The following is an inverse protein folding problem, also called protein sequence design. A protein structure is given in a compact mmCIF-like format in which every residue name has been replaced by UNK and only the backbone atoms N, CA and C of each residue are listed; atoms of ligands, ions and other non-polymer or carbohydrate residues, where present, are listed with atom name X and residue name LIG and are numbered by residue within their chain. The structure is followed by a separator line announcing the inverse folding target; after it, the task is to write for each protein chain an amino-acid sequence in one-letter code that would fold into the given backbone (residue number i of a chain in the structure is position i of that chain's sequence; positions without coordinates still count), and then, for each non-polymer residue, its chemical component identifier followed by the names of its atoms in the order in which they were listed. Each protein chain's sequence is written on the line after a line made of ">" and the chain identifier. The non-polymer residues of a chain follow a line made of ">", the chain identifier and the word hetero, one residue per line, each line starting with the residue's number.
data_IF_253514859177
#
_entry.id   IF_253514859177
#
_cell.length_a   1.000
_cell.length_b   1.000
_cell.length_c   1.000
_cell.angle_alpha   90.00
_cell.angle_beta   90.00
_cell.angle_gamma   90.00
#
_symmetry.space_group_name_H-M   'P 1'
#
loop_
_entity.id
_entity.type
_entity.pdbx_description
1 polymer ?
#
# COMPACT_ATOMS: atom_id res chain seq x y z
N UNK A 1 3.87 4.55 17.29
CA UNK A 1 4.02 3.69 16.17
C UNK A 1 2.87 4.25 14.94
N UNK A 2 3.60 4.51 13.96
CA UNK A 2 2.43 5.25 12.86
C UNK A 2 2.12 4.24 12.08
N UNK A 3 0.33 4.44 11.97
CA UNK A 3 -0.21 4.10 10.90
C UNK A 3 -0.86 4.64 9.81
N UNK A 4 -0.76 3.81 8.75
CA UNK A 4 -0.19 4.26 7.38
C UNK A 4 -2.42 4.74 6.67
N UNK A 5 -2.56 5.54 6.01
CA UNK A 5 -3.66 6.25 5.23
C UNK A 5 -4.09 4.57 4.46
N UNK A 6 -3.76 3.38 4.51
CA UNK A 6 -4.24 2.26 3.78
C UNK A 6 -4.76 1.56 4.38
N UNK A 7 -6.04 1.53 3.94
CA UNK A 7 -6.92 0.78 5.03
C UNK A 7 -6.46 -1.27 3.99
N UNK A 8 -5.24 -1.84 4.63
CA UNK A 8 -4.84 -2.75 3.56
C UNK A 8 -5.33 -4.21 4.59
N UNK A 9 -6.01 -4.99 3.92
CA UNK A 9 -6.33 -6.17 4.55
C UNK A 9 -4.81 -6.99 4.36
N UNK A 10 -4.99 -7.70 5.96
CA UNK A 10 -3.63 -8.34 6.25
C UNK A 10 -2.44 -7.18 6.72
N UNK A 11 -2.66 -5.98 7.15
CA UNK A 11 -1.86 -4.83 7.52
C UNK A 11 -1.25 -5.67 8.95
N UNK A 12 -0.26 -5.34 9.07
CA UNK A 12 0.43 -5.73 10.53
C UNK A 12 0.40 -4.88 11.51
N UNK A 13 -0.25 -3.43 11.11
CA UNK A 13 -0.02 -2.67 12.27
C UNK A 13 -0.45 -3.34 13.72
N UNK A 14 -1.24 -3.73 13.82
CA UNK A 14 -1.79 -4.30 15.02
C UNK A 14 -0.56 -5.72 15.56
N UNK A 15 0.17 -6.05 14.99
CA UNK A 15 1.64 -6.78 15.33
C UNK A 15 3.01 -6.43 15.47
N UNK A 16 3.06 -5.31 14.68
CA UNK A 16 4.14 -4.31 14.97
C UNK A 16 4.53 -4.03 16.79
N UNK A 17 4.54 -4.73 17.58
CA UNK A 17 4.64 -4.87 18.83
C UNK A 17 5.22 -5.97 19.20
N UNK A 18 4.50 -6.98 18.50
CA UNK A 18 5.35 -8.09 18.91
C UNK A 18 6.78 -8.40 17.92
N UNK A 19 6.55 -7.82 16.41
CA UNK A 19 7.22 -7.74 15.20
C UNK A 19 8.42 -7.17 15.41
N UNK A 20 8.54 -5.39 15.86
CA UNK A 20 9.47 -4.51 15.60
C UNK A 20 10.61 -5.13 17.24
N UNK A 21 10.33 -5.84 18.21
CA UNK A 21 11.69 -6.63 18.77
C UNK A 21 12.76 -7.47 18.23
N UNK A 22 11.73 -8.13 17.07
CA UNK A 22 12.06 -9.06 16.28
C UNK A 22 13.33 -9.17 15.03
N UNK A 23 13.19 -7.73 15.04
CA UNK A 23 14.19 -6.99 13.78
C UNK A 23 15.69 -7.15 13.76
N UNK A 24 16.28 -7.49 13.16
CA UNK A 24 17.83 -7.44 12.85
C UNK A 24 18.21 -5.89 12.67
N UNK A 25 18.61 -4.64 13.48
CA UNK A 25 18.71 -3.72 13.52
C UNK A 25 20.67 -3.35 13.87
N UNK A 26 20.90 -4.33 13.73
CA UNK A 26 22.67 -4.38 13.44
C UNK A 26 23.03 -4.47 11.68
N UNK A 27 21.51 -4.13 11.42
CA UNK A 27 21.77 -4.16 9.92
C UNK A 27 21.61 -2.67 9.29
N UNK A 28 22.68 -2.47 8.34
CA UNK A 28 22.30 -1.37 7.76
C UNK A 28 21.04 -1.07 6.85
N UNK A 29 20.43 -2.40 6.01
CA UNK A 29 19.64 -2.16 5.10
C UNK A 29 18.73 -2.88 5.82
N UNK A 30 17.27 -2.65 5.27
CA UNK A 30 16.09 -3.27 5.12
C UNK A 30 15.48 -3.45 3.96
N UNK A 31 14.66 -4.38 3.81
CA UNK A 31 14.03 -4.46 2.55
C UNK A 31 12.73 -5.57 3.02
N UNK A 32 11.50 -4.63 2.57
CA UNK A 32 10.42 -4.95 3.07
C UNK A 32 9.23 -5.76 1.23
N UNK A 33 9.92 -6.45 1.45
CA UNK A 33 9.73 -7.53 0.10
C UNK A 33 8.30 -7.58 -0.43
N UNK A 34 7.11 -7.40 0.55
CA UNK A 34 5.89 -7.58 0.34
C UNK A 34 4.66 -6.58 0.92
N UNK A 35 5.66 -5.25 0.38
CA UNK A 35 4.91 -4.07 1.44
C UNK A 35 3.27 -3.75 2.01
N UNK A 36 2.72 -3.76 0.61
CA UNK A 36 1.20 -3.77 0.71
C UNK A 36 1.25 -2.62 1.43
N UNK A 37 0.03 -2.90 2.33
CA UNK A 37 0.14 -1.24 2.98
C UNK A 37 1.01 -0.56 3.55
N UNK A 38 2.43 -0.79 3.62
CA UNK A 38 3.43 -0.54 4.36
C UNK A 38 3.41 -0.06 5.50
N UNK A 39 2.78 -0.79 6.98
CA UNK A 39 2.96 -0.86 7.61
C UNK A 39 3.78 -0.86 8.71
N UNK A 40 5.02 -2.26 8.14
CA UNK A 40 6.35 -2.72 8.21
C UNK A 40 7.41 -1.07 7.98
N UNK A 41 7.38 -0.91 6.78
CA UNK A 41 8.59 -0.16 6.67
C UNK A 41 8.30 1.54 7.16
N UNK A 42 6.91 1.67 7.49
CA UNK A 42 7.02 3.05 8.26
C UNK A 42 7.31 3.42 9.26
N UNK A 43 7.57 1.86 9.81
CA UNK A 43 7.84 1.83 11.62
C UNK A 43 9.35 1.74 11.36
N UNK A 44 9.78 1.08 10.62
CA UNK A 44 11.21 1.00 10.99
C UNK A 44 12.12 1.91 10.15
N UNK A 45 11.49 3.07 9.28
CA UNK A 45 12.33 3.83 8.65
C UNK A 45 13.49 4.46 8.69
N UNK A 46 13.24 4.71 10.48
CA UNK A 46 14.56 5.72 11.13
C UNK A 46 15.31 4.73 11.59
N UNK A 47 15.38 3.35 11.88
CA UNK A 47 16.36 2.61 12.47
C UNK A 47 17.15 2.04 10.94
N UNK A 48 17.32 2.38 9.69
CA UNK A 48 17.74 1.62 8.90
C UNK A 48 18.82 2.78 7.85
N UNK A 49 19.55 2.65 7.81
CA UNK A 49 20.09 3.75 6.31
C UNK A 49 19.64 3.76 4.71
N UNK A 50 19.07 2.32 4.70
CA UNK A 50 18.63 2.50 3.12
C UNK A 50 17.43 1.78 3.51
N UNK A 51 16.28 1.59 2.91
CA UNK A 51 14.97 0.69 2.88
C UNK A 51 14.15 0.39 1.42
N UNK A 52 14.34 -0.38 0.90
CA UNK A 52 13.63 -1.00 -0.41
C UNK A 52 12.81 -1.86 -0.02
N UNK A 53 11.95 -0.90 -0.16
CA UNK A 53 9.87 -1.41 -0.54
C UNK A 53 9.93 -1.96 -2.02
N UNK A 54 9.31 -3.03 -1.80
CA UNK A 54 8.62 -3.41 -3.11
C UNK A 54 7.39 -4.13 -2.56
N UNK A 55 6.42 -4.27 -4.00
CA UNK A 55 5.42 -4.95 -4.16
C UNK A 55 5.30 -5.15 -5.35
N UNK A 56 4.44 -6.75 -5.88
CA UNK A 56 4.22 -6.44 -7.28
C UNK A 56 2.94 -5.29 -7.80
N UNK A 57 2.23 -5.12 -7.15
CA UNK A 57 1.29 -4.31 -7.92
C UNK A 57 1.81 -2.99 -7.76
N UNK A 58 2.17 -2.27 -8.95
CA UNK A 58 2.50 -1.11 -9.48
C UNK A 58 1.94 0.01 -8.97
N UNK A 59 0.83 -0.32 -8.95
CA UNK A 59 -0.15 1.32 -8.72
C UNK A 59 -0.07 1.44 -7.37
N UNK A 60 -0.18 -0.10 -6.38
CA UNK A 60 0.22 0.56 -4.79
C UNK A 60 1.44 1.23 -4.77
N UNK A 61 2.22 1.03 -5.23
CA UNK A 61 3.97 1.09 -5.15
C UNK A 61 3.72 2.78 -5.72
N UNK A 62 3.01 3.01 -6.95
CA UNK A 62 3.11 4.59 -7.40
C UNK A 62 2.23 5.09 -6.23
N UNK A 63 1.16 4.91 -5.64
CA UNK A 63 0.63 5.57 -4.67
C UNK A 63 1.27 5.75 -3.56
N UNK A 64 2.23 5.25 -3.05
CA UNK A 64 3.08 5.10 -1.99
C UNK A 64 4.48 6.23 -2.37
N UNK A 65 4.92 6.28 -3.72
CA UNK A 65 6.05 7.66 -4.19
C UNK A 65 5.13 8.76 -4.09
N UNK A 66 3.93 8.67 -4.51
CA UNK A 66 3.12 9.93 -4.86
C UNK A 66 2.87 10.70 -3.45
N UNK A 67 2.27 9.57 -2.53
CA UNK A 67 2.02 10.44 -1.12
C UNK A 67 3.55 10.83 -0.06
N UNK A 68 4.41 10.18 -0.84
CA UNK A 68 5.90 10.98 -0.20
C UNK A 68 6.43 12.02 -0.81
N UNK A 69 5.95 12.12 -1.74
CA UNK A 69 6.30 13.33 -3.32
C UNK A 69 6.23 14.48 -2.72
N UNK A 70 4.62 14.44 -2.80
CA UNK A 70 4.14 15.91 -2.44
C UNK A 70 2.10 15.37 -2.03
N UNK A 71 1.67 16.35 -2.24
CA UNK A 71 0.14 16.44 -1.76
C UNK A 71 -0.96 16.25 -3.03
N UNK A 72 0.25 16.42 -4.18
CA UNK A 72 -1.14 16.19 -5.63
C UNK A 72 -2.08 15.23 -5.40
N UNK A 73 -1.48 13.77 -5.19
CA UNK A 73 -2.40 12.96 -4.99
C UNK A 73 -3.62 12.67 -4.30
N UNK A 74 -3.13 13.45 -3.04
CA UNK A 74 -4.27 13.56 -1.96
C UNK A 74 -5.80 14.02 -3.18
N UNK A 75 -5.62 15.69 -3.16
CA UNK A 75 -6.35 16.47 -3.97
C UNK A 75 -6.90 15.66 -5.25
N UNK A 76 -6.31 14.95 -5.60
CA UNK A 76 -6.55 13.83 -6.72
C UNK A 76 -7.58 12.90 -6.71
N UNK A 77 -7.10 12.09 -5.54
CA UNK A 77 -7.97 11.01 -5.11
C UNK A 77 -9.43 12.00 -4.44
N UNK A 78 -9.32 13.10 -3.25
CA UNK A 78 -10.76 13.64 -2.87
C UNK A 78 -11.51 14.08 -4.07
N UNK A 79 -11.41 14.49 -5.66
CA UNK A 79 -11.58 15.03 -6.49
C UNK A 79 -12.23 13.28 -7.20
N UNK A 80 -11.52 12.12 -7.07
CA UNK A 80 -12.38 10.82 -7.34
C UNK A 80 -13.39 9.55 -6.22
N UNK A 81 -13.03 10.28 -5.01
CA UNK A 81 -13.66 9.68 -4.47
C UNK A 81 -15.25 10.31 -4.74
N UNK A 82 -16.38 9.13 -4.58
CA UNK A 82 -17.51 9.08 -4.52
C UNK A 82 -17.80 9.44 -3.44
N UNK A 83 -19.81 10.00 -3.40
CA UNK A 83 -20.71 10.15 -2.48
C UNK A 83 -21.04 8.60 -1.84
N UNK A 84 -21.41 8.34 -0.87
CA UNK A 84 -21.96 7.11 -0.32
C UNK A 84 -22.93 6.44 -0.88
N UNK A 85 -23.53 7.17 -1.94
CA UNK A 85 -24.99 6.82 -2.48
C UNK A 85 -25.15 6.56 -3.60
N UNK A 86 -23.42 6.81 -4.46
CA UNK A 86 -23.41 7.35 -5.83
C UNK A 86 -22.67 5.94 -6.54
N UNK A 87 -23.30 4.61 -6.15
CA UNK A 87 -23.42 3.44 -7.35
C UNK A 87 -23.09 3.70 -8.21
N UNK A 88 -23.50 4.35 -9.61
CA UNK A 88 -23.11 4.43 -10.65
C UNK A 88 -21.50 5.14 -10.98
N UNK A 89 -21.66 6.55 -10.41
CA UNK A 89 -20.08 6.67 -10.08
C UNK A 89 -19.07 5.77 -9.47
N UNK A 90 -19.14 5.12 -8.42
CA UNK A 90 -18.49 3.84 -8.04
C UNK A 90 -17.95 2.69 -8.98
N UNK A 91 -18.76 2.37 -10.22
CA UNK A 91 -19.22 1.68 -10.87
C UNK A 91 -18.14 2.13 -12.34
N UNK A 92 -18.16 3.82 -12.55
CA UNK A 92 -17.50 4.31 -13.59
C UNK A 92 -15.94 4.66 -13.09
N UNK A 93 -15.57 4.79 -12.08
CA UNK A 93 -14.82 4.51 -11.29
C UNK A 93 -13.57 3.41 -11.84
N UNK A 94 -14.27 2.21 -11.32
CA UNK A 94 -13.76 1.13 -11.29
C UNK A 94 -13.19 0.41 -12.47
N UNK A 95 -14.16 1.17 -13.44
CA UNK A 95 -14.41 0.58 -15.45
C UNK A 95 -13.31 1.12 -15.47
N UNK A 96 -12.98 3.20 -15.08
CA UNK A 96 -11.84 3.65 -15.05
C UNK A 96 -10.65 3.27 -15.13
N UNK A 97 -10.66 2.84 -13.39
CA UNK A 97 -9.39 2.13 -13.32
C UNK A 97 -8.87 0.82 -13.93
N UNK A 98 -9.56 -0.03 -14.16
CA UNK A 98 -9.30 -1.29 -14.99
C UNK A 98 -9.30 -0.94 -16.64
N UNK A 99 -9.24 0.17 -17.17
CA UNK A 99 -9.17 0.38 -18.40
C UNK A 99 -7.53 0.83 -18.19
N UNK A 100 -7.47 2.21 -16.98
CA UNK A 100 -5.88 2.94 -16.93
C UNK A 100 -5.16 2.71 -16.31
N UNK A 101 -5.50 1.87 -15.25
CA UNK A 101 -4.27 1.62 -14.44
C UNK A 101 -3.78 2.97 -13.60
N UNK A 102 -4.99 3.31 -13.10
CA UNK A 102 -4.02 5.21 -12.56
C UNK A 102 -4.30 4.82 -11.25
N UNK A 103 -3.33 5.13 -10.49
CA UNK A 103 -3.34 4.84 -8.93
C UNK A 103 -3.73 5.59 -8.24
N UNK A 104 -4.04 6.95 -8.79
CA UNK A 104 -4.87 7.96 -8.12
C UNK A 104 -6.79 7.26 -7.66
N UNK A 105 -7.25 6.82 -8.94
CA UNK A 105 -8.63 5.74 -9.22
C UNK A 105 -8.50 4.19 -8.16
N UNK A 106 -7.34 3.85 -8.46
CA UNK A 106 -6.97 2.29 -7.16
C UNK A 106 -7.09 3.24 -5.44
N UNK A 107 -6.61 4.11 -5.67
CA UNK A 107 -6.66 4.81 -4.12
C UNK A 107 -7.83 5.07 -3.75
N UNK A 108 -9.04 6.39 -4.47
CA UNK A 108 -10.15 6.26 -4.51
C UNK A 108 -10.74 5.00 -3.99
N UNK A 109 -10.98 4.01 -5.24
CA UNK A 109 -12.03 2.49 -5.03
C UNK A 109 -11.48 2.12 -3.46
N UNK A 110 -10.34 1.63 -3.15
CA UNK A 110 -9.43 1.19 -1.76
C UNK A 110 -10.78 2.15 -1.22
N UNK A 111 -10.68 3.24 -0.78
CA UNK A 111 -11.36 4.33 0.09
C UNK A 111 -12.86 4.03 -0.08
N UNK A 112 -13.45 3.57 -1.31
CA UNK A 112 -15.04 3.48 -1.54
C UNK A 112 -15.50 1.98 -1.28
N UNK A 113 -14.39 1.02 -1.51
CA UNK A 113 -14.91 -0.21 -1.53
C UNK A 113 -15.28 -0.96 -0.35
N UNK A 114 -16.09 -1.92 -0.20
CA UNK A 114 -16.44 -3.02 0.62
C UNK A 114 -15.39 -3.13 1.56
N UNK A 115 -15.30 -2.86 2.70
CA UNK A 115 -14.42 -3.48 4.07
C UNK A 115 -12.44 -2.76 3.65
N UNK A 116 -13.19 -1.88 2.62
CA UNK A 116 -11.23 -1.29 1.94
C UNK A 116 -10.43 -2.54 1.70
N UNK A 117 -11.21 -3.85 1.56
CA UNK A 117 -10.74 -4.81 1.01
C UNK A 117 -10.32 -4.59 -0.85
N UNK A 118 -9.03 -4.53 -1.07
CA UNK A 118 -8.34 -4.60 -2.30
C UNK A 118 -8.52 -6.06 -2.65
N UNK A 119 -9.34 -6.39 -4.40
CA UNK A 119 -9.46 -7.68 -4.69
C UNK A 119 -9.85 -7.46 -6.19
N UNK A 120 -9.04 -8.43 -6.85
CA UNK A 120 -8.25 -8.14 -8.34
C UNK A 120 -9.26 -9.92 -8.78
N UNK A 121 -9.98 -10.10 -9.70
CA UNK A 121 -10.40 -11.29 -10.45
C UNK A 121 -8.68 -11.99 -11.61
N UNK A 122 -8.94 -12.76 -11.91
CA UNK A 122 -7.90 -13.68 -12.55
C UNK A 122 -7.89 -12.63 -13.88
N UNK A 123 -8.26 -11.74 -14.34
CA UNK A 123 -7.83 -10.97 -15.10
C UNK A 123 -7.14 -9.78 -14.75
N UNK A 124 -7.04 -9.71 -13.46
CA UNK A 124 -6.17 -8.40 -13.07
C UNK A 124 -7.14 -7.34 -12.86
N UNK A 125 -8.43 -7.02 -12.61
CA UNK A 125 -9.23 -6.38 -12.76
C UNK A 125 -9.75 -6.30 -11.29
N UNK A 126 -9.68 -4.85 -10.89
CA UNK A 126 -10.21 -5.01 -9.80
C UNK A 126 -11.91 -4.94 -10.05
N UNK A 127 -12.15 -6.32 -8.62
CA UNK A 127 -13.55 -6.02 -8.94
C UNK A 127 -14.53 -6.33 -7.23
N UNK A 128 -14.02 -5.53 -6.39
CA UNK A 128 -14.26 -5.20 -5.17
C UNK A 128 -15.82 -4.69 -5.32
N UNK A 129 -17.02 -4.72 -4.76
CA UNK A 129 -17.97 -3.97 -4.50
C UNK A 129 -17.94 -2.74 -3.78
N UNK A 130 -18.75 -2.19 -4.14
CA UNK A 130 -19.12 -0.67 -3.50
C UNK A 130 -19.63 -0.76 -1.58
N UNK A 131 -18.54 -0.13 -1.24
CA UNK A 131 -18.63 -0.28 0.23
C UNK A 131 -19.38 0.90 1.12
N UNK A 132 -19.91 1.78 -0.12
CA UNK A 132 -20.46 3.04 0.65
C UNK A 132 -20.03 3.95 2.13
N UNK A 133 -18.53 3.72 1.25
CA UNK A 133 -17.78 4.76 1.98
C UNK A 133 -17.07 5.68 1.24
N UNK A 134 -16.14 6.68 2.01
CA UNK A 134 -15.97 7.76 1.23
C UNK A 134 -14.61 8.35 1.95
N UNK A 135 -13.79 9.38 1.54
CA UNK A 135 -12.78 9.86 2.34
C UNK A 135 -13.67 10.53 3.25
N UNK A 136 -12.36 10.67 4.35
CA UNK A 136 -13.11 11.68 5.81
C UNK A 136 -12.16 12.23 6.58
N UNK A 137 -12.42 12.53 7.69
CA UNK A 137 -11.90 13.44 8.33
C UNK A 137 -10.39 12.29 9.10
N UNK A 138 -10.97 11.00 9.44
CA UNK A 138 -10.11 9.74 10.44
C UNK A 138 -9.18 10.02 9.18
N UNK A 139 -9.57 9.53 7.66
CA UNK A 139 -8.65 9.39 6.58
C UNK A 139 -7.38 10.57 6.27
N UNK A 140 -7.55 11.52 6.33
CA UNK A 140 -7.01 12.95 6.49
C UNK A 140 -5.95 12.69 7.75
N UNK A 141 -6.06 12.84 8.88
CA UNK A 141 -5.57 12.74 9.81
C UNK A 141 -4.44 11.17 9.77
N UNK A 142 -5.01 10.11 8.99
CA UNK A 142 -3.90 9.17 9.18
C UNK A 142 -2.90 9.87 7.79
N UNK A 143 -3.30 10.47 6.95
CA UNK A 143 -2.63 11.13 6.21
C UNK A 143 -1.27 12.12 6.64
N UNK A 144 -2.31 12.71 7.50
CA UNK A 144 -0.78 14.03 7.35
C UNK A 144 -0.06 13.38 8.85
N UNK A 145 0.02 12.63 9.87
CA UNK A 145 0.77 11.75 10.83
C UNK A 145 1.95 11.03 9.61
N UNK A 146 1.37 10.02 8.99
CA UNK A 146 1.76 9.05 7.87
C UNK A 146 3.17 10.04 7.31
N UNK A 147 2.63 11.98 6.08
CA UNK A 147 3.39 12.46 5.96
C UNK A 147 4.54 12.72 6.58
N UNK A 148 4.28 13.66 8.05
CA UNK A 148 5.44 14.11 8.72
C UNK A 148 6.05 13.31 9.14
N UNK A 149 6.04 11.91 9.02
CA UNK A 149 6.90 11.16 9.86
C UNK A 149 7.59 10.66 8.15
N UNK A 150 7.13 10.24 7.27
CA UNK A 150 8.01 9.64 6.03
C UNK A 150 8.52 10.32 5.65
N UNK A 151 8.11 11.79 5.29
CA UNK A 151 8.77 12.65 4.43
C UNK A 151 10.03 12.93 4.81
N UNK A 152 10.35 12.85 6.06
CA UNK A 152 12.14 12.74 6.96
C UNK A 152 12.74 12.25 6.26
N UNK A 153 12.75 10.69 5.79
CA UNK A 153 12.93 9.71 5.74
C UNK A 153 13.25 8.98 4.07
N UNK A 154 12.80 10.60 3.01
CA UNK A 154 12.19 10.00 1.65
C UNK A 154 13.92 9.67 0.83
N UNK A 155 15.19 10.14 1.28
CA UNK A 155 16.57 10.01 1.07
C UNK A 155 16.57 8.32 0.86
N UNK A 156 16.23 7.69 2.42
CA UNK A 156 16.81 6.29 1.95
C UNK A 156 15.40 5.43 1.78
N UNK A 157 14.57 5.66 1.28
CA UNK A 157 13.66 4.72 0.79
C UNK A 157 13.51 4.76 -1.09
N UNK A 158 13.73 3.44 -1.53
CA UNK A 158 14.09 3.10 -2.29
C UNK A 158 12.81 2.15 -2.98
N UNK A 159 11.56 2.86 -3.91
CA UNK A 159 10.54 2.29 -4.03
C UNK A 159 11.39 1.30 -5.13
N UNK A 160 10.13 -0.27 -5.48
CA UNK A 160 10.27 -1.08 -6.93
C UNK A 160 9.10 -1.62 -6.93
N UNK A 161 8.52 -1.86 -7.99
CA UNK A 161 7.10 -2.86 -8.63
C UNK A 161 8.38 -4.11 -9.50
N UNK A 162 8.84 -5.45 -8.16
CA UNK A 162 9.22 -6.54 -9.02
C UNK A 162 8.90 -7.69 -8.58
N UNK A 163 9.09 -8.34 -9.20
CA UNK A 163 8.84 -10.30 -8.44
C UNK A 163 9.87 -10.48 -7.53
N UNK A 164 9.26 -10.88 -6.13
CA UNK A 164 10.47 -11.07 -5.33
C UNK A 164 11.65 -11.71 -6.17
N UNK A 165 11.55 -12.54 -6.69
CA UNK A 165 12.78 -13.23 -6.94
C UNK A 165 13.73 -12.37 -7.59
N UNK A 166 13.65 -11.30 -8.29
CA UNK A 166 14.00 -10.01 -9.01
C UNK A 166 14.96 -9.18 -7.95
N UNK A 167 14.57 -8.99 -7.03
CA UNK A 167 15.15 -8.32 -5.94
C UNK A 167 16.36 -8.60 -5.66
N UNK A 168 17.68 -7.60 -5.94
CA UNK A 168 18.99 -8.46 -5.61
C UNK A 168 19.30 -7.61 -4.60
N UNK A 169 19.89 -8.48 -3.40
CA UNK A 169 20.44 -7.89 -2.59
C UNK A 169 21.80 -8.28 -2.53
N UNK A 170 22.39 -6.71 -2.57
CA UNK A 170 24.04 -6.98 -2.46
C UNK A 170 24.95 -6.95 -1.38
N UNK A 171 24.19 -6.36 -0.51
CA UNK A 171 24.91 -6.58 1.23
C UNK A 171 24.30 -7.52 2.10
N UNK A 172 24.50 -7.39 3.57
CA UNK A 172 23.96 -7.91 4.06
C UNK A 172 22.80 -7.38 5.11
N UNK A 173 21.65 -7.59 4.99
CA UNK A 173 19.94 -6.70 5.19
C UNK A 173 19.33 -7.47 5.76
N UNK A 174 18.66 -6.63 6.86
CA UNK A 174 17.02 -7.20 7.82
C UNK A 174 16.55 -7.28 6.03
N UNK A 175 15.71 -8.76 5.76
CA UNK A 175 14.28 -8.94 4.82
C UNK A 175 12.92 -9.37 5.82
N UNK A 176 12.14 -8.41 5.46
CA UNK A 176 10.76 -8.74 6.16
C UNK A 176 9.93 -9.23 4.73
N UNK A 177 9.23 -10.60 5.05
CA UNK A 177 8.69 -11.63 3.89
C UNK A 177 7.31 -11.67 4.55
N UNK A 178 6.62 -11.11 4.03
CA UNK A 178 4.92 -11.70 4.17
C UNK A 178 4.07 -11.76 2.94
N UNK A 179 4.27 -12.99 2.31
CA UNK A 179 3.91 -13.31 1.09
C UNK A 179 2.59 -13.31 1.59
N UNK A 180 1.21 -13.48 0.20
CA UNK A 180 0.10 -13.68 0.31
C UNK A 180 -0.04 -15.35 0.79
N UNK A 181 -0.71 -15.74 1.35
CA UNK A 181 -0.85 -17.05 2.29
C UNK A 181 -1.77 -18.21 0.91
N UNK A 182 -0.95 -19.26 0.50
CA UNK A 182 -1.67 -20.32 -1.04
C UNK A 182 -3.24 -20.51 -0.46
N UNK A 183 -3.52 -20.41 0.95
CA UNK A 183 -4.51 -21.17 1.18
C UNK A 183 -5.68 -19.75 1.43
N UNK A 184 -5.25 -18.59 1.64
CA UNK A 184 -6.27 -17.81 1.56
C UNK A 184 -6.80 -16.94 0.28
N UNK A 185 -7.92 -16.51 0.44
CA UNK A 185 -9.25 -16.17 -0.68
C UNK A 185 -8.83 -14.72 -0.90
N UNK A 186 -7.04 -14.21 -0.63
CA UNK A 186 -7.23 -12.70 -0.37
C UNK A 186 -7.06 -12.40 -2.37
N UNK A 187 -7.63 -11.18 -2.41
CA UNK A 187 -8.11 -10.75 -4.11
C UNK A 187 -7.01 -10.66 -4.89
N UNK A 188 -5.81 -10.54 -4.17
CA UNK A 188 -4.40 -10.18 -4.50
C UNK A 188 -3.95 -11.42 -5.37
N UNK A 189 -4.35 -12.65 -4.81
CA UNK A 189 -3.52 -13.84 -5.27
C UNK A 189 -3.46 -14.26 -6.65
N UNK A 190 -4.20 -13.87 -7.47
CA UNK A 190 -4.50 -13.54 -8.93
C UNK A 190 -2.91 -13.27 -9.69
N UNK A 191 -1.96 -12.41 -8.58
CA UNK A 191 -0.78 -11.66 -8.92
C UNK A 191 0.31 -12.51 -8.85
N UNK A 192 -0.02 -13.97 -7.80
CA UNK A 192 1.28 -14.91 -7.33
C UNK A 192 1.08 -16.01 -8.22
N UNK A 193 0.11 -16.44 -8.51
CA UNK A 193 -0.30 -17.65 -9.66
C UNK A 193 0.19 -17.67 -10.80
N UNK A 194 0.88 -17.27 -11.48
CA UNK A 194 2.10 -17.26 -12.76
C UNK A 194 2.81 -17.97 -12.44
#
# INVERSE_FOLDING_TARGET
>A
MIETPFNYTGSKFKLLPQLLPEMDYSKNDFVDLFCGGGSVYTNVVDKYQKIIVNDIISELIDIHKALIKDDSIIESVKSRVVSKDDVEGYAELRKNFNKYRNCDDLWALMLCCNSNMMRFNQKFEFNQTFGKRTFNNSTQNKIDVFKEHIRKYVNKIQFTSKHFSDIKLNNPCMVYIDPPYSNSEAGYNAYWKK
#
